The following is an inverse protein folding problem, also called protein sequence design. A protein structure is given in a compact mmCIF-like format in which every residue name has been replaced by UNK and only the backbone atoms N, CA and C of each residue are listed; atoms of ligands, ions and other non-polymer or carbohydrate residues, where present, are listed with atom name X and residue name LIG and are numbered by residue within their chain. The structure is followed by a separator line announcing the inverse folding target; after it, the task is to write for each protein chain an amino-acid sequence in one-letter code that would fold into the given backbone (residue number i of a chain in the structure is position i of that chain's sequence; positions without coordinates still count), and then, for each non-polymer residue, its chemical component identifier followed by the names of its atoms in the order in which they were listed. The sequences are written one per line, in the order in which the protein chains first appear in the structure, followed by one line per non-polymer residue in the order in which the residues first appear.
data_IF_413153488202
#
_entry.id   IF_413153488202
#
_cell.length_a   1.000
_cell.length_b   1.000
_cell.length_c   1.000
_cell.angle_alpha   90.00
_cell.angle_beta   90.00
_cell.angle_gamma   90.00
#
_symmetry.space_group_name_H-M   'P 1'
#
loop_
_entity.id
_entity.type
_entity.pdbx_description
1 polymer ?
#
# COMPACT_ATOMS: atom_id res chain seq x y z
N UNK A 1 -5.56 114.65 67.29
CA UNK A 1 -6.22 116.10 66.75
C UNK A 1 -6.10 116.29 68.28
N UNK A 2 -5.89 118.00 68.08
CA UNK A 2 -6.51 118.69 68.86
C UNK A 2 -7.71 119.41 68.75
N UNK A 3 -8.67 119.67 69.85
CA UNK A 3 -9.79 120.60 69.53
C UNK A 3 -9.38 121.71 69.59
N UNK A 4 -10.86 121.98 69.25
CA UNK A 4 -10.59 123.87 69.07
C UNK A 4 -10.20 124.24 70.05
N UNK A 5 -10.42 123.91 71.43
CA UNK A 5 -10.18 124.32 72.93
C UNK A 5 -8.80 124.16 73.66
N UNK A 6 -8.28 123.17 72.53
CA UNK A 6 -6.62 122.79 72.86
C UNK A 6 -6.49 121.60 73.73
N UNK A 7 -7.48 120.97 74.10
CA UNK A 7 -7.96 119.48 74.73
C UNK A 7 -7.66 118.12 73.58
N UNK A 8 -7.06 117.40 73.84
CA UNK A 8 -7.20 116.30 73.10
C UNK A 8 -8.09 115.82 73.12
N UNK A 9 -9.39 115.47 72.02
CA UNK A 9 -10.13 115.21 72.39
C UNK A 9 -9.83 113.15 71.92
N UNK A 10 -10.36 112.67 72.69
CA UNK A 10 -10.40 111.19 72.51
C UNK A 10 -11.61 110.33 72.19
N UNK A 11 -12.07 109.96 71.17
CA UNK A 11 -13.06 109.10 70.13
C UNK A 11 -13.26 108.23 71.51
N UNK A 12 -13.75 107.71 71.83
CA UNK A 12 -14.33 106.22 72.46
C UNK A 12 -15.66 105.97 71.71
N UNK A 13 -15.39 104.99 70.89
CA UNK A 13 -16.49 104.34 70.44
C UNK A 13 -17.92 103.97 71.37
N UNK A 14 -19.07 104.82 70.58
CA UNK A 14 -20.03 104.17 71.92
C UNK A 14 -21.13 104.75 72.52
N UNK A 15 -20.72 106.07 72.04
CA UNK A 15 -21.28 107.48 73.61
C UNK A 15 -22.67 108.06 72.21
N UNK A 16 -22.86 107.95 71.06
CA UNK A 16 -23.91 108.50 70.37
C UNK A 16 -25.37 107.60 70.43
N UNK A 17 -26.24 108.73 70.61
CA UNK A 17 -27.74 108.08 70.84
C UNK A 17 -28.42 106.95 69.56
N UNK A 18 -27.48 106.31 69.05
CA UNK A 18 -27.78 105.41 67.85
C UNK A 18 -26.31 104.83 67.67
N UNK A 19 -25.38 104.85 68.55
CA UNK A 19 -24.10 103.16 68.22
C UNK A 19 -24.74 102.32 69.05
N UNK A 20 -24.16 101.47 68.32
CA UNK A 20 -24.59 99.84 68.98
C UNK A 20 -23.86 99.88 69.86
N UNK A 21 -23.98 99.44 71.25
CA UNK A 21 -22.85 99.02 72.24
C UNK A 21 -22.00 97.67 72.08
N UNK A 22 -20.52 97.91 72.36
CA UNK A 22 -19.37 97.57 71.64
C UNK A 22 -19.83 96.16 72.19
N UNK A 23 -20.19 95.74 72.96
CA UNK A 23 -20.76 94.20 73.29
C UNK A 23 -21.79 93.21 72.35
N UNK A 24 -22.91 94.31 71.96
CA UNK A 24 -23.58 94.07 71.06
C UNK A 24 -22.40 94.27 69.56
N UNK A 25 -22.13 94.29 68.97
CA UNK A 25 -21.03 94.44 67.83
C UNK A 25 -20.11 92.89 68.41
N UNK A 26 -19.27 92.81 69.22
CA UNK A 26 -18.61 91.70 69.37
C UNK A 26 -19.18 90.52 69.00
N UNK A 27 -20.62 90.27 69.85
CA UNK A 27 -21.52 89.52 69.88
C UNK A 27 -22.26 89.17 68.04
N UNK A 28 -22.41 90.27 67.81
CA UNK A 28 -22.75 89.86 66.62
C UNK A 28 -21.78 90.00 65.43
N UNK A 29 -20.50 89.57 65.58
CA UNK A 29 -18.89 89.09 65.08
C UNK A 29 -19.11 87.62 65.34
N UNK A 30 -19.29 87.50 66.67
CA UNK A 30 -19.24 85.97 67.42
C UNK A 30 -20.07 85.44 66.48
N UNK A 31 -21.63 85.87 66.55
CA UNK A 31 -22.47 84.93 66.05
C UNK A 31 -22.29 84.86 64.39
N UNK A 32 -21.61 85.71 63.77
CA UNK A 32 -21.45 86.02 62.14
C UNK A 32 -20.17 84.04 61.70
N UNK A 33 -19.22 84.85 62.73
CA UNK A 33 -17.81 83.41 62.57
C UNK A 33 -18.71 82.31 63.21
N UNK A 34 -20.17 82.11 63.99
CA UNK A 34 -20.19 80.94 64.13
C UNK A 34 -20.99 80.07 62.88
N UNK A 35 -21.54 81.18 62.35
CA UNK A 35 -22.70 80.87 61.29
C UNK A 35 -21.75 80.24 60.23
N UNK A 36 -20.94 81.22 59.73
CA UNK A 36 -19.56 81.04 59.00
C UNK A 36 -18.87 79.94 59.66
N UNK A 37 -19.12 79.35 60.37
CA UNK A 37 -18.15 77.78 61.14
C UNK A 37 -19.09 76.88 60.70
N UNK A 38 -20.41 76.90 61.16
CA UNK A 38 -21.38 75.89 60.77
C UNK A 38 -21.96 75.56 59.54
N UNK A 39 -21.36 76.75 58.40
CA UNK A 39 -21.59 76.06 56.97
C UNK A 39 -20.54 75.44 56.19
N UNK A 40 -19.22 76.01 56.74
CA UNK A 40 -17.91 75.44 56.42
C UNK A 40 -17.86 74.01 56.65
N UNK A 41 -18.53 73.36 58.46
CA UNK A 41 -18.62 72.19 58.57
C UNK A 41 -20.02 71.11 57.81
N UNK A 42 -20.96 71.80 57.80
CA UNK A 42 -21.78 71.47 56.83
C UNK A 42 -21.34 70.88 55.22
N UNK A 43 -20.79 71.64 54.46
CA UNK A 43 -20.05 71.84 53.49
C UNK A 43 -19.40 70.49 53.68
N UNK A 44 -18.40 70.71 54.45
CA UNK A 44 -17.27 69.28 54.78
C UNK A 44 -18.18 68.56 55.02
N UNK A 45 -19.39 67.80 55.64
CA UNK A 45 -20.26 66.89 56.04
C UNK A 45 -20.68 66.03 54.90
N UNK A 46 -21.12 67.43 53.71
CA UNK A 46 -22.17 67.27 52.63
C UNK A 46 -20.87 66.39 52.00
N UNK A 47 -19.67 67.21 51.33
CA UNK A 47 -18.80 66.41 50.75
C UNK A 47 -17.94 65.26 51.11
N UNK A 48 -17.86 64.67 52.80
CA UNK A 48 -17.88 63.12 52.78
C UNK A 48 -19.52 62.46 52.75
N UNK A 49 -20.56 62.60 52.40
CA UNK A 49 -21.56 61.99 52.47
C UNK A 49 -21.69 61.66 51.35
N UNK A 50 -21.52 62.65 50.37
CA UNK A 50 -21.42 62.57 48.76
C UNK A 50 -20.26 61.62 48.18
N UNK A 51 -19.19 61.57 48.81
CA UNK A 51 -17.79 60.51 48.59
C UNK A 51 -18.26 59.17 49.35
N UNK A 52 -18.77 59.08 50.58
CA UNK A 52 -19.80 58.16 50.71
C UNK A 52 -20.42 57.43 49.68
N UNK A 53 -21.48 58.08 49.14
CA UNK A 53 -22.51 57.72 47.83
C UNK A 53 -22.01 57.00 46.95
N UNK A 54 -20.46 58.10 46.51
CA UNK A 54 -20.08 57.65 45.13
C UNK A 54 -19.14 56.10 45.19
N UNK A 55 -18.64 56.27 46.76
CA UNK A 55 -17.80 55.22 46.94
C UNK A 55 -18.85 53.79 46.82
N UNK A 56 -20.11 53.84 47.64
CA UNK A 56 -20.83 52.61 47.47
C UNK A 56 -22.07 52.48 46.41
N UNK A 57 -21.74 53.04 45.58
CA UNK A 57 -21.99 53.13 43.79
C UNK A 57 -21.24 52.40 42.99
N UNK A 58 -19.73 53.03 43.14
CA UNK A 58 -18.62 52.12 42.40
C UNK A 58 -18.43 50.42 43.09
N UNK A 59 -18.96 50.44 44.47
CA UNK A 59 -18.20 49.27 45.20
C UNK A 59 -19.85 48.29 45.00
N UNK A 60 -21.09 49.04 44.56
CA UNK A 60 -22.35 48.03 43.71
C UNK A 60 -22.22 47.71 42.37
N UNK A 61 -21.21 48.54 41.56
CA UNK A 61 -20.61 47.98 40.02
C UNK A 61 -19.88 47.31 39.91
N UNK A 62 -18.64 47.34 41.26
CA UNK A 62 -17.49 46.26 40.90
C UNK A 62 -18.55 44.79 41.61
N UNK A 63 -18.87 45.02 42.60
CA UNK A 63 -19.67 43.84 42.15
C UNK A 63 -20.72 43.04 41.71
N UNK A 64 -21.35 43.59 40.84
CA UNK A 64 -22.19 43.38 39.77
C UNK A 64 -21.34 42.45 38.52
N UNK A 65 -20.32 43.68 38.45
CA UNK A 65 -19.55 43.24 37.17
C UNK A 65 -18.65 41.54 38.04
N UNK A 66 -18.02 41.81 38.94
CA UNK A 66 -17.28 40.54 40.09
C UNK A 66 -18.46 38.70 39.52
N UNK A 67 -19.77 39.60 39.80
CA UNK A 67 -20.78 38.34 39.23
C UNK A 67 -21.11 38.06 37.72
N UNK A 68 -20.76 38.75 37.40
CA UNK A 68 -21.13 38.34 35.99
C UNK A 68 -20.17 38.05 34.86
N UNK A 69 -18.75 38.00 36.17
CA UNK A 69 -17.84 37.81 34.67
C UNK A 69 -17.24 36.11 35.63
N UNK A 70 -17.69 35.76 36.98
CA UNK A 70 -18.11 34.77 37.79
C UNK A 70 -18.95 33.70 36.98
N UNK A 71 -19.77 34.32 36.33
CA UNK A 71 -20.93 33.55 36.03
C UNK A 71 -21.01 33.18 34.64
N UNK A 72 -19.84 34.06 33.87
CA UNK A 72 -19.75 33.71 32.67
C UNK A 72 -18.30 32.72 32.33
N UNK A 73 -17.00 32.77 33.56
CA UNK A 73 -16.51 31.56 33.66
C UNK A 73 -17.01 30.02 34.13
N UNK A 74 -18.38 30.22 34.75
CA UNK A 74 -19.10 28.95 34.85
C UNK A 74 -19.24 28.44 33.67
N UNK A 75 -20.34 29.16 33.08
CA UNK A 75 -20.58 28.38 31.56
C UNK A 75 -19.74 27.93 30.90
N UNK A 76 -18.67 28.77 30.77
CA UNK A 76 -16.76 28.51 29.99
C UNK A 76 -16.85 27.02 30.65
N UNK A 77 -16.85 27.05 32.05
CA UNK A 77 -16.21 25.86 32.22
C UNK A 77 -16.83 24.41 32.04
N UNK A 78 -18.37 24.75 32.25
CA UNK A 78 -19.22 23.67 31.78
C UNK A 78 -19.38 23.79 30.46
N UNK A 79 -19.23 24.17 29.30
CA UNK A 79 -19.12 24.30 28.02
C UNK A 79 -17.79 23.68 27.44
N UNK A 80 -17.05 23.77 28.48
CA UNK A 80 -15.13 22.69 28.03
C UNK A 80 -15.50 21.25 28.79
N UNK A 81 -16.38 21.42 29.65
CA UNK A 81 -16.39 20.26 29.86
C UNK A 81 -17.20 19.07 29.32
N UNK A 82 -18.33 19.99 28.42
CA UNK A 82 -19.10 19.25 27.57
C UNK A 82 -18.30 18.74 26.40
N UNK A 83 -17.86 19.59 25.86
CA UNK A 83 -16.69 19.55 24.65
C UNK A 83 -15.86 18.46 24.75
N UNK A 84 -15.06 18.08 26.02
CA UNK A 84 -14.68 16.55 26.49
C UNK A 84 -15.22 15.44 26.76
N UNK A 85 -16.44 15.37 27.38
CA UNK A 85 -17.23 14.58 26.99
C UNK A 85 -17.33 13.73 25.58
N UNK A 86 -17.66 14.99 24.84
CA UNK A 86 -17.80 14.26 23.33
C UNK A 86 -16.81 14.02 22.56
N UNK A 87 -15.61 14.84 22.84
CA UNK A 87 -14.31 14.39 22.08
C UNK A 87 -14.18 13.03 23.39
N UNK A 88 -14.51 12.48 24.25
CA UNK A 88 -13.64 11.20 24.84
C UNK A 88 -14.93 10.09 24.41
N UNK A 89 -16.18 10.23 23.45
CA UNK A 89 -17.50 9.83 23.01
C UNK A 89 -16.50 9.46 21.77
N UNK A 90 -16.01 10.64 21.30
CA UNK A 90 -15.44 10.13 19.97
C UNK A 90 -14.33 9.21 19.63
N UNK A 91 -13.73 9.74 20.63
CA UNK A 91 -11.99 8.73 20.66
C UNK A 91 -13.00 7.22 20.99
N UNK A 92 -13.73 6.85 22.12
CA UNK A 92 -14.18 5.55 22.26
C UNK A 92 -15.09 4.73 21.51
N UNK A 93 -15.68 5.66 20.63
CA UNK A 93 -16.21 5.25 19.31
C UNK A 93 -15.27 4.79 17.82
N UNK A 94 -13.72 5.79 17.88
CA UNK A 94 -13.13 5.28 17.26
C UNK A 94 -12.39 3.96 17.45
N UNK A 95 -11.92 3.66 19.01
CA UNK A 95 -11.46 2.62 19.26
C UNK A 95 -12.14 1.71 19.48
N UNK A 96 -13.55 1.59 19.48
CA UNK A 96 -14.36 0.43 19.29
C UNK A 96 -14.64 0.06 17.81
N UNK A 97 -14.55 0.97 16.92
CA UNK A 97 -14.21 0.97 15.49
C UNK A 97 -13.00 0.12 15.11
N UNK A 98 -11.90 0.61 15.28
CA UNK A 98 -10.14 0.00 15.31
C UNK A 98 -10.62 -1.31 15.69
N UNK A 99 -11.11 -1.95 16.97
CA UNK A 99 -11.44 -3.17 17.72
C UNK A 99 -12.35 -4.12 16.38
N UNK A 100 -13.49 -3.79 16.11
CA UNK A 100 -13.69 -4.41 15.09
C UNK A 100 -13.55 -4.81 13.59
N UNK A 101 -12.62 -3.93 13.49
CA UNK A 101 -12.00 -3.97 12.04
C UNK A 101 -10.56 -5.17 12.44
N UNK A 102 -10.17 -4.55 13.71
CA UNK A 102 -9.12 -5.69 14.20
C UNK A 102 -9.22 -6.90 14.20
N UNK A 103 -10.56 -7.25 14.98
CA UNK A 103 -11.54 -8.89 14.83
C UNK A 103 -12.04 -8.89 13.57
N UNK A 104 -12.45 -8.41 12.69
CA UNK A 104 -13.17 -8.87 11.54
C UNK A 104 -11.81 -9.28 10.79
N UNK A 105 -10.57 -8.57 10.31
CA UNK A 105 -8.98 -9.34 10.19
C UNK A 105 -8.85 -9.98 10.62
N UNK A 106 -8.84 -11.05 12.18
CA UNK A 106 -8.43 -12.09 12.69
C UNK A 106 -9.64 -13.04 12.36
N UNK A 107 -10.51 -12.44 12.33
CA UNK A 107 -11.36 -13.64 11.69
C UNK A 107 -11.54 -14.35 10.50
N UNK A 108 -10.94 -13.31 9.21
CA UNK A 108 -10.85 -13.74 7.89
C UNK A 108 -9.51 -14.40 7.76
N UNK A 109 -8.40 -14.41 8.88
CA UNK A 109 -7.66 -14.99 8.45
C UNK A 109 -7.57 -16.39 9.46
N UNK A 110 -8.73 -16.18 10.31
CA UNK A 110 -8.68 -17.60 10.63
C UNK A 110 -9.87 -18.60 10.09
N UNK A 111 -10.54 -18.12 9.07
CA UNK A 111 -11.39 -18.38 8.04
C UNK A 111 -10.21 -19.29 6.94
N UNK A 112 -9.78 -18.42 6.73
CA UNK A 112 -8.96 -18.36 5.08
C UNK A 112 -7.05 -19.70 6.13
N UNK A 113 -7.08 -19.41 7.38
CA UNK A 113 -6.62 -21.10 8.11
C UNK A 113 -7.17 -22.00 8.12
N UNK A 114 -8.19 -22.21 8.14
CA UNK A 114 -9.26 -23.16 7.90
C UNK A 114 -9.57 -23.40 6.84
N UNK A 115 -9.98 -22.94 5.90
CA UNK A 115 -9.98 -23.36 4.19
C UNK A 115 -8.53 -23.82 4.05
N UNK A 116 -7.49 -23.10 4.12
CA UNK A 116 -6.46 -24.06 3.84
C UNK A 116 -6.01 -25.24 4.45
N UNK A 117 -6.20 -25.20 5.74
CA UNK A 117 -6.01 -26.62 5.97
C UNK A 117 -7.27 -27.89 6.10
N UNK A 118 -8.39 -27.62 5.39
CA UNK A 118 -9.26 -28.09 4.38
C UNK A 118 -8.66 -28.60 2.96
N UNK A 119 -7.99 -27.46 2.33
CA UNK A 119 -7.54 -28.12 1.25
C UNK A 119 -6.62 -28.93 1.46
N UNK A 120 -5.77 -28.76 2.65
CA UNK A 120 -4.09 -29.68 2.60
C UNK A 120 -4.53 -30.80 3.37
N UNK A 121 -5.76 -31.20 3.73
CA UNK A 121 -6.43 -32.03 4.35
C UNK A 121 -6.74 -32.97 2.93
N UNK A 122 -7.79 -32.33 2.24
CA UNK A 122 -8.29 -33.57 1.05
C UNK A 122 -6.66 -33.65 0.04
N UNK A 123 -6.21 -32.83 -0.07
CA UNK A 123 -5.03 -33.16 -1.09
C UNK A 123 -4.23 -33.86 -0.33
N UNK A 124 -3.92 -34.62 1.27
CA UNK A 124 -3.26 -35.26 1.93
C UNK A 124 -3.68 -36.61 1.76
N UNK A 125 -4.70 -36.39 1.47
CA UNK A 125 -6.45 -37.92 1.57
C UNK A 125 -6.20 -38.63 0.31
N UNK A 126 -6.11 -37.67 -0.83
CA UNK A 126 -5.93 -37.88 -2.19
C UNK A 126 -4.69 -38.35 -2.54
N UNK A 127 -3.79 -37.96 -2.16
CA UNK A 127 -2.29 -38.78 -2.38
C UNK A 127 -2.21 -40.68 -1.58
N UNK A 128 -2.41 -39.94 -0.45
CA UNK A 128 -2.40 -41.33 0.28
C UNK A 128 -3.16 -41.96 -0.60
N UNK A 129 -4.48 -41.95 -0.88
CA UNK A 129 -5.44 -43.12 -1.63
C UNK A 129 -4.41 -43.15 -3.58
N UNK A 130 -4.09 -42.37 -3.88
CA UNK A 130 -3.01 -42.58 -5.02
C UNK A 130 -2.01 -43.51 -4.66
N UNK A 131 -1.24 -42.99 -3.71
CA UNK A 131 0.15 -44.49 -2.96
C UNK A 131 -0.54 -45.97 -2.44
N UNK A 132 -1.46 -45.35 -1.78
CA UNK A 132 -2.20 -47.10 -1.60
C UNK A 132 -2.92 -47.81 -3.13
N UNK A 133 -3.32 -47.18 -4.46
CA UNK A 133 -3.75 -47.60 -5.54
C UNK A 133 -2.53 -47.91 -6.40
N UNK A 134 -1.02 -47.40 -6.33
CA UNK A 134 0.21 -48.05 -6.90
C UNK A 134 0.42 -48.69 -6.43
N UNK A 135 0.46 -48.95 -4.99
CA UNK A 135 1.07 -50.36 -4.31
C UNK A 135 -0.24 -51.50 -4.84
N UNK A 136 -1.11 -51.47 -4.85
CA UNK A 136 -1.63 -52.39 -5.71
C UNK A 136 -1.93 -52.43 -7.33
N UNK A 137 -1.23 -51.32 -8.16
CA UNK A 137 -1.19 -51.72 -9.31
C UNK A 137 -0.08 -52.00 -9.70
N UNK A 138 1.38 -52.15 -8.62
CA UNK A 138 2.97 -52.91 -8.49
C UNK A 138 2.30 -54.15 -8.34
N UNK A 139 1.83 -54.57 -7.07
CA UNK A 139 1.56 -56.07 -6.95
C UNK A 139 0.83 -56.87 -7.93
N UNK A 140 -0.22 -55.70 -8.33
CA UNK A 140 -0.90 -56.72 -9.80
C UNK A 140 -0.15 -57.12 -11.04
N UNK A 141 0.72 -55.98 -10.99
CA UNK A 141 2.03 -56.08 -12.05
C UNK A 141 2.92 -57.01 -11.91
N UNK A 142 3.63 -57.45 -10.81
CA UNK A 142 4.35 -58.58 -10.15
C UNK A 142 3.57 -59.82 -10.42
N UNK A 143 2.30 -60.07 -9.84
CA UNK A 143 1.76 -61.10 -10.44
C UNK A 143 1.16 -61.34 -11.82
N UNK A 144 1.10 -60.37 -12.33
CA UNK A 144 1.33 -60.76 -13.76
C UNK A 144 2.51 -60.90 -14.87
N UNK A 145 3.72 -60.12 -14.30
CA UNK A 145 5.30 -60.83 -14.27
C UNK A 145 5.10 -62.62 -13.95
N UNK A 146 4.87 -62.74 -13.20
CA UNK A 146 5.06 -63.93 -12.50
C UNK A 146 4.35 -65.18 -13.85
N UNK A 147 3.21 -64.88 -13.44
CA UNK A 147 2.18 -65.40 -14.70
C UNK A 147 3.15 -65.62 -16.01
N UNK A 148 3.31 -64.49 -16.63
CA UNK A 148 4.15 -64.47 -18.00
C UNK A 148 5.13 -64.78 -18.00
N UNK A 149 6.01 -65.39 -16.97
CA UNK A 149 7.12 -65.92 -17.12
C UNK A 149 6.98 -67.32 -16.74
N UNK A 150 5.98 -67.91 -16.23
CA UNK A 150 5.49 -69.28 -16.28
C UNK A 150 5.12 -69.21 -17.41
N UNK A 151 4.34 -68.85 -18.15
CA UNK A 151 3.85 -69.02 -19.34
C UNK A 151 5.03 -69.17 -20.73
N UNK A 152 6.16 -68.61 -20.01
CA UNK A 152 7.37 -68.13 -21.06
C UNK A 152 8.12 -69.49 -20.77
N UNK A 153 8.18 -69.98 -19.66
CA UNK A 153 8.57 -71.72 -19.30
C UNK A 153 8.11 -72.43 -20.16
N UNK A 154 6.44 -72.92 -19.34
CA UNK A 154 5.80 -73.81 -20.25
C UNK A 154 5.95 -73.23 -21.72
N UNK A 155 5.98 -72.81 -22.28
CA UNK A 155 6.29 -72.64 -23.36
C UNK A 155 7.83 -72.82 -23.96
N UNK A 156 8.59 -73.01 -23.36
CA UNK A 156 10.37 -73.36 -23.97
C UNK A 156 10.13 -74.49 -23.08
N UNK A 157 9.59 -75.68 -22.45
CA UNK A 157 9.74 -76.50 -21.83
C UNK A 157 8.52 -77.44 -22.99
N UNK A 158 7.56 -77.33 -23.26
CA UNK A 158 6.75 -77.63 -24.13
C UNK A 158 7.79 -77.84 -25.77
N UNK A 159 8.80 -76.62 -25.94
CA UNK A 159 9.36 -77.10 -27.30
C UNK A 159 10.63 -77.49 -27.16
N UNK A 160 10.89 -77.92 -26.27
CA UNK A 160 12.27 -79.14 -25.65
C UNK A 160 11.53 -80.10 -25.97
N UNK A 161 10.57 -80.33 -25.11
CA UNK A 161 9.94 -81.60 -25.63
C UNK A 161 9.26 -82.77 -26.56
N UNK A 162 9.09 -81.14 -27.83
CA UNK A 162 8.88 -81.37 -29.19
C UNK A 162 10.31 -81.96 -30.12
N UNK A 163 11.26 -81.00 -29.49
CA UNK A 163 12.60 -81.29 -30.06
C UNK A 163 12.97 -83.05 -29.81
N UNK A 164 12.97 -83.00 -28.16
CA UNK A 164 13.20 -84.37 -28.06
C UNK A 164 12.41 -84.93 -28.75
N UNK A 165 11.37 -85.32 -28.61
CA UNK A 165 10.41 -86.74 -29.08
C UNK A 165 11.01 -86.77 -30.79
N UNK A 166 10.91 -85.26 -31.60
CA UNK A 166 11.46 -85.24 -32.86
C UNK A 166 12.70 -85.97 -32.88
N UNK A 167 13.88 -86.11 -31.92
CA UNK A 167 15.11 -86.78 -31.86
C UNK A 167 15.06 -88.24 -31.94
N UNK A 168 14.16 -88.24 -30.90
CA UNK A 168 13.90 -89.86 -30.45
C UNK A 168 12.92 -90.15 -31.46
N UNK A 169 12.07 -90.16 -32.59
CA UNK A 169 11.61 -90.27 -33.30
C UNK A 169 12.63 -91.06 -34.48
N UNK A 170 13.16 -89.68 -35.07
CA UNK A 170 14.30 -89.54 -35.75
C UNK A 170 15.23 -90.96 -35.61
N UNK A 171 15.68 -90.90 -34.41
CA UNK A 171 16.52 -92.02 -33.98
C UNK A 171 16.06 -93.54 -34.20
N UNK A 172 14.64 -93.82 -33.55
CA UNK A 172 14.39 -94.88 -34.07
C UNK A 172 13.85 -95.40 -35.60
N UNK A 173 13.19 -94.01 -36.22
CA UNK A 173 13.85 -94.21 -37.87
C UNK A 173 14.71 -94.66 -38.56
N UNK A 174 15.82 -94.24 -37.67
CA UNK A 174 17.23 -94.49 -38.27
C UNK A 174 17.63 -96.21 -37.87
N UNK A 175 16.66 -96.28 -36.68
CA UNK A 175 17.05 -98.47 -36.34
C UNK A 175 15.97 -99.06 -37.03
N UNK A 176 14.88 -98.68 -37.50
CA UNK A 176 14.03 -99.25 -37.81
C UNK A 176 14.12 -99.67 -39.54
N UNK A 177 15.45 -99.10 -39.86
CA UNK A 177 15.93 -98.84 -41.17
C UNK A 177 15.25 -98.57 -42.63
N UNK A 178 14.87 -97.40 -42.11
CA UNK A 178 13.69 -96.61 -43.14
C UNK A 178 14.34 -95.58 -43.55
N UNK A 179 15.24 -95.14 -43.01
CA UNK A 179 16.79 -94.17 -43.19
C UNK A 179 18.00 -95.01 -42.92
N UNK A 180 18.58 -95.72 -43.94
CA UNK A 180 19.81 -96.40 -43.81
C UNK A 180 20.59 -95.54 -44.86
N UNK A 181 19.61 -94.78 -46.28
CA UNK A 181 20.45 -94.61 -47.13
C UNK A 181 20.44 -92.88 -47.69
N UNK A 182 20.50 -92.25 -46.78
CA UNK A 182 20.59 -90.90 -46.93
C UNK A 182 21.25 -89.62 -45.93
N UNK A 183 22.33 -90.14 -44.96
CA UNK A 183 23.21 -89.67 -44.15
C UNK A 183 24.20 -89.33 -44.98
N UNK A 184 24.26 -89.47 -46.24
CA UNK A 184 25.69 -88.96 -46.94
C UNK A 184 25.44 -87.86 -47.71
N UNK A 185 24.57 -87.18 -48.36
CA UNK A 185 24.24 -86.21 -49.57
C UNK A 185 23.81 -84.80 -49.17
N UNK A 186 24.22 -84.26 -48.41
CA UNK A 186 23.97 -83.14 -47.78
C UNK A 186 25.36 -82.05 -46.88
N UNK A 187 26.24 -82.59 -47.37
CA UNK A 187 27.62 -81.97 -47.21
C UNK A 187 27.98 -81.41 -48.48
N UNK A 188 27.37 -80.68 -49.81
CA UNK A 188 27.79 -80.35 -50.56
C UNK A 188 26.71 -79.79 -51.90
N UNK A 189 26.15 -79.02 -51.37
CA UNK A 189 25.32 -77.33 -52.56
C UNK A 189 25.11 -75.93 -51.68
N UNK A 190 26.90 -75.42 -51.75
CA UNK A 190 26.99 -73.61 -51.53
C UNK A 190 26.98 -73.47 -52.78
N UNK A 191 25.39 -73.04 -53.13
CA UNK A 191 25.44 -72.52 -54.36
C UNK A 191 24.91 -70.76 -53.89
N UNK A 192 25.94 -69.88 -54.89
CA UNK A 192 25.35 -68.56 -55.13
C UNK A 192 24.07 -68.51 -55.47
N UNK A 193 23.34 -67.26 -55.16
CA UNK A 193 23.06 -66.40 -55.45
C UNK A 193 21.51 -66.12 -54.83
N UNK A 194 21.40 -64.73 -54.24
CA UNK A 194 19.68 -63.99 -54.72
C UNK A 194 19.07 -63.50 -52.90
N UNK A 195 19.82 -62.74 -52.72
CA UNK A 195 18.28 -61.91 -51.62
C UNK A 195 17.24 -62.10 -51.79
N UNK A 196 16.13 -61.65 -50.65
CA UNK A 196 15.72 -60.77 -51.10
C UNK A 196 15.15 -59.43 -49.71
N UNK A 197 15.62 -58.32 -50.76
CA UNK A 197 14.75 -57.16 -49.92
C UNK A 197 14.16 -56.86 -48.70
N UNK A 198 15.02 -55.95 -47.73
CA UNK A 198 14.42 -55.67 -46.63
C UNK A 198 13.40 -53.83 -47.87
N UNK A 199 11.74 -53.91 -47.53
CA UNK A 199 11.44 -53.53 -47.96
C UNK A 199 11.35 -52.42 -46.39
N UNK A 200 12.04 -51.30 -47.05
CA UNK A 200 11.50 -50.20 -46.25
C UNK A 200 10.03 -49.53 -46.02
N UNK A 201 9.42 -49.95 -45.17
CA UNK A 201 8.03 -49.31 -44.59
C UNK A 201 8.36 -48.40 -43.60
N UNK A 202 8.67 -47.25 -44.29
CA UNK A 202 8.12 -45.80 -43.65
C UNK A 202 6.51 -45.86 -42.90
N UNK A 203 6.02 -46.23 -41.76
CA UNK A 203 5.52 -45.58 -41.10
C UNK A 203 5.24 -44.23 -40.55
N UNK A 204 4.98 -43.75 -41.59
CA UNK A 204 4.84 -42.31 -41.52
C UNK A 204 3.15 -42.38 -39.98
N UNK A 205 3.72 -41.68 -38.99
CA UNK A 205 2.57 -41.93 -37.85
C UNK A 205 2.46 -40.16 -37.70
N UNK A 206 1.05 -39.58 -38.61
CA UNK A 206 1.00 -38.11 -38.35
C UNK A 206 0.52 -38.17 -36.54
N UNK A 207 1.10 -38.22 -35.62
CA UNK A 207 0.71 -37.90 -34.10
C UNK A 207 0.15 -36.75 -33.80
N UNK A 208 -1.50 -36.28 -34.26
CA UNK A 208 -2.42 -35.82 -34.34
C UNK A 208 -2.47 -35.22 -32.84
N UNK A 209 -2.25 -33.20 -32.88
CA UNK A 209 -2.41 -33.01 -31.69
C UNK A 209 -3.26 -33.50 -30.62
N UNK A 210 -3.72 -33.33 -29.31
CA UNK A 210 -4.32 -33.04 -28.26
C UNK A 210 -3.63 -32.68 -27.26
N UNK A 211 -4.76 -31.56 -26.90
CA UNK A 211 -4.08 -30.72 -25.52
C UNK A 211 -4.24 -31.40 -23.94
N UNK A 212 -2.72 -31.35 -23.67
CA UNK A 212 -2.58 -31.97 -22.49
C UNK A 212 -2.60 -31.05 -21.53
N UNK A 213 -3.83 -31.01 -20.57
CA UNK A 213 -3.75 -30.60 -19.22
C UNK A 213 -2.96 -29.80 -18.53
N UNK A 214 -3.84 -28.85 -18.08
CA UNK A 214 -3.07 -27.86 -16.90
C UNK A 214 -2.90 -28.45 -15.80
N UNK A 215 -1.52 -27.96 -15.21
CA UNK A 215 -1.22 -27.57 -13.89
C UNK A 215 0.39 -27.59 -14.32
N UNK A 216 0.92 -26.41 -13.03
CA UNK A 216 0.49 -25.32 -12.48
C UNK A 216 2.09 -24.58 -11.93
N UNK A 217 2.63 -23.94 -13.18
CA UNK A 217 3.90 -22.74 -12.77
C UNK A 217 3.78 -22.48 -13.93
N UNK A 218 3.41 -21.07 -14.87
CA UNK A 218 3.30 -20.49 -15.32
C UNK A 218 4.44 -19.70 -15.08
N UNK A 219 5.73 -19.52 -14.93
CA UNK A 219 6.81 -18.74 -15.04
C UNK A 219 5.68 -17.79 -16.30
N UNK A 220 5.54 -16.42 -16.35
CA UNK A 220 4.84 -15.82 -17.37
C UNK A 220 6.37 -15.61 -18.41
N UNK A 221 6.14 -16.06 -19.47
CA UNK A 221 6.87 -16.29 -20.72
C UNK A 221 7.19 -14.89 -21.31
N UNK A 222 8.16 -14.73 -21.09
CA UNK A 222 8.44 -13.60 -21.51
C UNK A 222 8.01 -12.92 -22.92
N UNK A 223 7.65 -11.56 -23.14
CA UNK A 223 6.94 -11.23 -24.04
C UNK A 223 7.67 -11.51 -25.65
N UNK A 224 7.17 -12.68 -26.60
CA UNK A 224 7.75 -12.72 -27.80
C UNK A 224 7.50 -11.52 -28.86
N UNK A 225 6.45 -11.26 -28.79
CA UNK A 225 6.60 -10.17 -29.60
C UNK A 225 5.77 -8.71 -29.41
N UNK A 226 5.74 -7.57 -30.13
CA UNK A 226 5.27 -6.27 -29.63
C UNK A 226 3.96 -6.32 -29.69
N UNK A 227 2.93 -7.20 -30.51
CA UNK A 227 1.75 -7.67 -30.23
C UNK A 227 1.00 -8.13 -29.23
N UNK A 228 1.73 -9.22 -28.52
CA UNK A 228 1.70 -9.72 -27.38
C UNK A 228 1.56 -8.71 -25.95
N UNK A 229 2.51 -8.02 -26.02
CA UNK A 229 2.98 -6.54 -24.98
C UNK A 229 1.98 -5.68 -25.23
N UNK A 230 1.40 -5.26 -26.77
CA UNK A 230 0.30 -4.33 -27.00
C UNK A 230 -1.39 -5.22 -26.02
N UNK A 231 -1.62 -6.31 -26.47
CA UNK A 231 -2.96 -7.11 -25.60
C UNK A 231 -2.44 -7.51 -24.22
N UNK A 232 -1.53 -7.61 -23.82
CA UNK A 232 -1.23 -7.72 -22.32
C UNK A 232 -0.80 -6.01 -21.53
N UNK A 233 -0.75 -4.79 -22.15
CA UNK A 233 -0.80 -3.92 -21.64
C UNK A 233 -2.50 -3.52 -21.43
N UNK A 234 -3.46 -3.73 -22.88
CA UNK A 234 -4.95 -3.92 -22.78
C UNK A 234 -5.56 -4.17 -22.12
N UNK A 235 -5.22 -5.81 -21.62
CA UNK A 235 -5.96 -6.48 -20.89
C UNK A 235 -5.88 -6.39 -18.85
N UNK A 236 -4.27 -5.98 -19.39
CA UNK A 236 -4.05 -6.15 -17.93
C UNK A 236 -3.60 -4.97 -16.89
N UNK A 237 -3.14 -4.43 -17.79
CA UNK A 237 -2.46 -2.90 -17.11
C UNK A 237 -3.35 -1.45 -17.28
N UNK A 238 -4.16 -1.78 -18.51
CA UNK A 238 -5.06 -0.50 -18.78
C UNK A 238 -6.05 -0.12 -17.58
N UNK A 239 -6.72 -1.76 -17.31
CA UNK A 239 -7.71 -1.23 -16.13
C UNK A 239 -7.46 -0.67 -14.57
N UNK A 240 -5.87 -1.06 -14.64
CA UNK A 240 -4.87 -0.83 -13.21
C UNK A 240 -4.54 0.48 -13.74
N UNK A 241 -5.03 1.18 -15.00
CA UNK A 241 -4.34 2.87 -14.79
C UNK A 241 -3.22 3.24 -15.06
N UNK A 242 -2.32 1.84 -15.67
CA UNK A 242 -1.22 1.93 -16.05
C UNK A 242 -0.90 3.58 -16.84
N UNK A 243 0.27 4.09 -16.54
CA UNK A 243 0.11 5.64 -17.15
C UNK A 243 -0.28 6.29 -17.08
N UNK A 244 -1.49 6.12 -16.39
CA UNK A 244 -1.78 7.78 -16.56
C UNK A 244 -1.62 8.63 -15.13
N UNK A 245 -1.81 9.47 -15.50
CA UNK A 245 -1.62 10.79 -14.07
C UNK A 245 -2.37 10.82 -12.79
N UNK A 246 -1.92 10.61 -11.81
CA UNK A 246 -2.59 10.63 -10.90
C UNK A 246 -3.70 11.33 -10.25
N UNK A 247 -5.08 10.97 -10.50
CA UNK A 247 -6.04 11.34 -10.25
C UNK A 247 -7.13 12.01 -11.86
N UNK A 248 -6.24 11.74 -12.55
CA UNK A 248 -6.79 12.36 -14.54
C UNK A 248 -6.94 11.55 -15.15
N UNK A 249 -7.23 11.63 -16.21
CA UNK A 249 -8.02 10.90 -16.93
C UNK A 249 -6.37 11.01 -18.44
N UNK A 250 -5.32 12.01 -18.09
CA UNK A 250 -4.45 12.33 -18.86
C UNK A 250 -3.46 11.65 -18.63
N UNK A 251 -2.35 10.63 -19.75
CA UNK A 251 -1.26 9.91 -19.69
C UNK A 251 -0.43 10.90 -19.03
N UNK A 252 0.75 10.45 -18.53
CA UNK A 252 1.27 10.68 -17.72
C UNK A 252 2.38 11.29 -18.51
N UNK A 253 3.04 12.14 -18.61
CA UNK A 253 4.38 12.60 -19.46
C UNK A 253 5.48 11.61 -19.51
N UNK A 254 5.76 11.41 -17.98
CA UNK A 254 7.20 10.74 -18.16
C UNK A 254 6.59 8.95 -18.93
N UNK A 255 5.76 8.85 -19.31
CA UNK A 255 4.85 7.46 -20.25
C UNK A 255 5.28 7.55 -21.35
N UNK A 256 6.01 6.71 -21.88
CA UNK A 256 6.42 6.19 -23.28
C UNK A 256 6.08 5.62 -23.88
N UNK A 257 5.39 4.51 -23.51
CA UNK A 257 4.97 3.06 -24.34
C UNK A 257 6.19 2.45 -24.62
N UNK A 258 5.94 1.59 -25.56
CA UNK A 258 7.25 0.43 -26.00
C UNK A 258 8.33 1.44 -27.03
N UNK A 259 9.12 1.77 -26.08
CA UNK A 259 10.35 2.03 -27.12
C UNK A 259 11.51 1.30 -26.75
N UNK A 260 12.69 1.39 -27.29
CA UNK A 260 13.79 0.41 -27.37
C UNK A 260 14.80 1.80 -25.94
N UNK A 261 15.80 0.48 -25.51
CA UNK A 261 16.40 1.01 -24.89
C UNK A 261 17.38 1.94 -25.50
N UNK A 262 17.85 2.30 -26.62
CA UNK A 262 18.52 3.65 -27.21
C UNK A 262 17.83 4.72 -27.63
N UNK A 263 16.19 4.37 -27.79
CA UNK A 263 15.53 5.54 -27.82
C UNK A 263 15.51 6.37 -26.63
N UNK A 264 15.25 5.57 -25.42
CA UNK A 264 15.38 5.93 -24.13
C UNK A 264 16.53 7.30 -23.77
N UNK A 265 17.57 6.69 -23.76
CA UNK A 265 18.59 6.72 -23.93
C UNK A 265 18.44 8.49 -24.64
N UNK A 266 18.95 8.80 -25.74
CA UNK A 266 18.83 9.36 -27.01
C UNK A 266 17.62 10.40 -26.50
N UNK A 267 16.34 10.32 -25.69
CA UNK A 267 15.74 11.29 -25.06
C UNK A 267 15.89 12.17 -24.15
N UNK A 268 17.06 11.53 -22.93
CA UNK A 268 17.40 11.73 -21.70
C UNK A 268 19.09 12.78 -22.17
N UNK A 269 19.07 12.18 -23.24
CA UNK A 269 20.78 12.65 -23.73
C UNK A 269 21.22 14.13 -23.02
N UNK A 270 20.22 14.90 -23.86
CA UNK A 270 20.20 16.33 -23.66
C UNK A 270 19.65 16.76 -22.28
N UNK A 271 18.88 16.06 -21.15
CA UNK A 271 17.83 16.50 -19.94
C UNK A 271 19.28 16.56 -18.90
N UNK A 272 18.81 16.79 -17.70
CA UNK A 272 19.41 17.37 -16.76
C UNK A 272 19.58 16.25 -15.66
N UNK A 273 20.42 16.06 -14.69
CA UNK A 273 20.34 14.59 -14.05
C UNK A 273 19.30 14.62 -12.92
N UNK A 274 18.79 13.11 -13.35
CA UNK A 274 17.50 13.19 -12.30
C UNK A 274 16.24 12.98 -13.69
N UNK A 275 16.35 13.84 -14.72
CA UNK A 275 15.35 13.06 -16.10
C UNK A 275 15.19 11.49 -15.96
N UNK A 276 14.10 11.52 -16.20
CA UNK A 276 13.80 9.92 -16.80
C UNK A 276 12.51 9.73 -17.29
N UNK A 277 12.07 8.46 -17.51
CA UNK A 277 10.90 8.16 -18.42
C UNK A 277 10.96 6.61 -17.67
N UNK A 278 9.58 6.20 -18.26
CA UNK A 278 9.05 4.81 -17.78
C UNK A 278 8.77 4.64 -19.25
N UNK A 279 9.12 3.36 -19.70
CA UNK A 279 8.55 2.83 -21.00
C UNK A 279 8.39 1.02 -20.78
N UNK A 280 7.26 0.82 -21.87
CA UNK A 280 7.10 -1.22 -21.04
C UNK A 280 8.29 -1.76 -21.73
N UNK A 281 8.40 -2.90 -21.30
CA UNK A 281 9.86 -3.75 -20.98
C UNK A 281 9.29 -4.89 -22.41
N UNK A 282 10.17 -5.00 -23.07
CA UNK A 282 10.11 -6.05 -24.15
C UNK A 282 10.70 -7.38 -23.40
N UNK A 283 11.26 -7.24 -22.41
CA UNK A 283 12.57 -8.27 -21.72
C UNK A 283 11.50 -8.89 -20.38
N UNK A 284 10.61 -8.40 -20.05
CA UNK A 284 9.51 -9.25 -18.52
C UNK A 284 8.14 -8.36 -19.04
N UNK A 285 7.13 -9.12 -18.18
CA UNK A 285 6.21 -8.54 -18.10
C UNK A 285 6.03 -6.98 -17.25
N UNK A 286 6.08 -6.27 -17.70
CA UNK A 286 6.47 -4.78 -16.64
C UNK A 286 6.46 -3.93 -17.58
N UNK A 287 7.10 -3.12 -16.50
CA UNK A 287 8.45 -1.79 -17.30
C UNK A 287 9.44 -1.61 -16.86
N UNK A 288 10.02 -0.42 -17.44
CA UNK A 288 11.87 -0.01 -17.33
C UNK A 288 11.46 1.37 -17.09
N UNK A 289 12.50 1.85 -16.14
CA UNK A 289 12.47 3.02 -15.70
C UNK A 289 13.96 3.88 -15.98
N UNK A 290 13.71 4.64 -17.05
CA UNK A 290 15.09 5.04 -17.68
C UNK A 290 15.44 6.27 -16.83
N UNK A 291 16.97 6.27 -16.73
CA UNK A 291 17.43 7.51 -15.46
C UNK A 291 18.42 7.99 -16.02
N UNK A 292 18.83 9.38 -15.89
CA UNK A 292 19.74 10.39 -16.60
C UNK A 292 20.71 10.47 -15.18
N UNK A 293 21.84 9.47 -15.22
CA UNK A 293 23.20 10.17 -14.07
C UNK A 293 23.74 11.01 -14.79
N UNK A 294 24.72 11.90 -13.52
CA UNK A 294 25.70 12.60 -14.07
C UNK A 294 26.74 11.83 -14.81
N UNK A 295 26.96 10.41 -15.56
CA UNK A 295 27.97 10.09 -16.21
C UNK A 295 27.55 8.83 -17.45
N UNK A 296 26.46 8.75 -17.08
CA UNK A 296 25.41 7.67 -17.96
C UNK A 296 24.07 7.78 -17.70
N UNK A 297 23.48 6.02 -17.91
CA UNK A 297 21.92 6.18 -17.47
C UNK A 297 22.13 4.96 -16.67
N UNK A 298 20.90 4.78 -15.81
CA UNK A 298 20.38 3.42 -15.39
C UNK A 298 19.08 3.24 -15.73
N UNK A 299 18.86 2.10 -16.25
CA UNK A 299 17.74 1.51 -16.22
C UNK A 299 17.47 0.16 -14.99
N UNK A 300 15.92 0.40 -14.72
CA UNK A 300 15.58 0.02 -13.32
C UNK A 300 13.90 -0.63 -13.96
N UNK A 301 14.55 -2.58 -14.20
CA UNK A 301 13.36 -2.79 -14.49
C UNK A 301 12.37 -3.11 -13.29
N UNK A 302 10.93 -2.56 -13.73
CA UNK A 302 9.90 -2.88 -13.24
C UNK A 302 8.66 -4.06 -12.91
N UNK A 303 8.75 -4.46 -12.43
CA UNK A 303 8.09 -6.06 -12.11
C UNK A 303 6.47 -6.00 -12.34
N UNK A 304 5.79 -5.88 -13.29
CA UNK A 304 3.96 -5.87 -12.91
C UNK A 304 3.31 -7.37 -13.12
N UNK A 305 3.80 -8.40 -13.06
CA UNK A 305 3.45 -9.77 -13.20
C UNK A 305 2.44 -10.22 -11.83
N UNK A 306 2.97 -9.36 -11.15
CA UNK A 306 2.04 -9.41 -9.62
C UNK A 306 0.60 -8.27 -9.70
N UNK A 307 0.37 -8.15 -8.85
CA UNK A 307 -0.88 -7.19 -8.37
C UNK A 307 -0.51 -5.86 -7.72
N UNK A 308 0.60 -5.83 -7.86
CA UNK A 308 1.80 -4.81 -6.92
C UNK A 308 2.52 -4.33 -8.28
N UNK A 309 3.41 -3.17 -8.07
CA UNK A 309 4.34 -2.44 -9.11
C UNK A 309 5.69 -2.54 -8.04
N UNK A 310 7.23 -3.17 -7.90
CA UNK A 310 7.92 -3.15 -7.72
C UNK A 310 9.32 -3.53 -8.34
N UNK A 311 10.57 -2.85 -7.17
CA UNK A 311 12.10 -2.42 -8.94
C UNK A 311 12.37 -3.88 -8.58
N UNK A 312 13.30 -4.85 -9.66
CA UNK A 312 13.59 -5.82 -9.47
C UNK A 312 15.29 -5.77 -9.38
N UNK A 313 15.35 -6.42 -8.19
CA UNK A 313 16.88 -6.69 -7.59
C UNK A 313 17.67 -5.42 -6.65
N UNK A 314 16.78 -4.15 -6.32
CA UNK A 314 17.36 -3.28 -6.08
C UNK A 314 16.43 -3.35 -4.22
N UNK A 315 15.05 -2.99 -4.26
CA UNK A 315 14.25 -2.86 -2.85
C UNK A 315 13.10 -3.22 -3.34
N UNK A 316 12.52 -4.24 -1.99
CA UNK A 316 11.77 -4.85 -2.74
C UNK A 316 10.30 -3.80 -1.70
N UNK A 317 10.40 -2.57 -2.18
CA UNK A 317 8.91 -1.45 -1.96
C UNK A 317 8.16 -2.08 -3.00
N UNK A 318 7.20 -2.05 -2.54
CA UNK A 318 6.19 -2.35 -3.38
C UNK A 318 4.84 -1.43 -3.53
N UNK A 319 4.29 -1.33 -4.52
CA UNK A 319 3.23 0.07 -5.06
C UNK A 319 1.90 -0.54 -5.55
N UNK A 320 0.99 -0.03 -5.14
CA UNK A 320 -0.12 -0.39 -5.71
C UNK A 320 -0.26 0.24 -7.02
N UNK A 321 0.06 1.63 -8.00
CA UNK A 321 -0.36 1.71 -9.11
C UNK A 321 1.40 1.98 -9.40
N UNK A 322 2.36 1.75 -10.79
CA UNK A 322 3.10 2.50 -11.45
C UNK A 322 3.18 4.19 -11.07
N UNK A 323 2.15 4.87 -11.22
CA UNK A 323 1.80 6.63 -10.40
C UNK A 323 2.41 6.54 -9.05
N UNK A 324 2.30 5.60 -8.20
CA UNK A 324 2.72 5.64 -7.01
C UNK A 324 4.18 5.40 -6.51
N UNK A 325 4.47 4.53 -7.70
CA UNK A 325 6.43 3.56 -7.67
C UNK A 325 6.33 5.17 -7.75
N UNK A 326 6.10 6.10 -8.96
CA UNK A 326 6.62 7.19 -9.20
C UNK A 326 6.86 8.12 -9.00
N UNK A 327 5.50 8.42 -8.02
CA UNK A 327 5.48 9.60 -7.34
C UNK A 327 6.61 9.58 -6.19
N UNK A 328 6.31 8.16 -5.34
CA UNK A 328 7.09 7.83 -4.06
C UNK A 328 8.92 7.92 -4.26
N UNK A 329 9.59 7.80 -5.54
CA UNK A 329 10.99 7.63 -5.65
C UNK A 329 10.94 9.31 -6.04
N UNK A 330 10.21 10.44 -6.41
CA UNK A 330 10.57 11.58 -6.14
C UNK A 330 11.30 12.37 -4.71
N UNK A 331 10.71 11.75 -3.92
CA UNK A 331 11.34 12.12 -2.46
C UNK A 331 12.08 11.24 -1.77
N UNK A 332 12.14 10.02 -2.12
CA UNK A 332 12.90 8.72 -1.77
C UNK A 332 14.12 8.21 -2.88
N UNK A 333 15.32 7.89 -2.61
CA UNK A 333 16.14 7.18 -3.37
C UNK A 333 15.70 5.61 -4.00
N UNK A 334 15.99 5.94 -5.24
CA UNK A 334 15.99 4.16 -5.77
C UNK A 334 17.04 3.02 -5.13
N UNK A 335 17.99 3.37 -4.95
CA UNK A 335 19.42 2.82 -4.86
C UNK A 335 20.15 3.52 -3.50
N UNK A 336 20.00 3.34 -2.48
CA UNK A 336 20.84 3.72 -1.20
C UNK A 336 22.20 3.76 -1.36
N UNK A 337 22.77 2.83 -2.15
CA UNK A 337 24.08 3.40 -2.77
C UNK A 337 24.21 4.26 -3.71
N UNK A 338 22.89 4.63 -4.42
CA UNK A 338 23.03 5.39 -5.75
C UNK A 338 22.07 6.67 -5.57
N UNK A 339 21.70 6.97 -5.03
CA UNK A 339 20.91 8.54 -4.54
C UNK A 339 19.85 8.77 -5.74
N UNK A 340 19.43 7.79 -6.17
CA UNK A 340 18.62 8.35 -7.99
C UNK A 340 17.55 8.87 -6.97
N UNK A 341 16.96 10.56 -7.37
CA UNK A 341 15.63 10.76 -7.46
C UNK A 341 15.57 11.49 -8.77
N UNK A 342 13.93 11.03 -8.44
CA UNK A 342 13.21 11.39 -9.89
C UNK A 342 13.09 12.85 -9.82
N UNK A 343 13.51 13.52 -10.48
CA UNK A 343 13.63 15.19 -10.60
C UNK A 343 12.69 15.58 -11.61
N UNK A 344 12.75 14.93 -12.88
CA UNK A 344 12.66 15.55 -14.07
C UNK A 344 11.84 14.78 -14.73
N UNK A 345 10.58 14.68 -15.41
CA UNK A 345 9.81 13.89 -16.00
C UNK A 345 10.38 14.05 -17.74
N UNK A 346 10.86 13.22 -18.71
CA UNK A 346 11.08 13.15 -20.16
C UNK A 346 9.40 13.38 -20.26
N UNK A 347 9.05 14.57 -21.40
CA UNK A 347 7.80 13.98 -22.07
C UNK A 347 7.83 13.52 -23.23
N UNK A 348 6.82 13.28 -23.98
CA UNK A 348 6.53 12.93 -25.62
C UNK A 348 7.65 13.93 -26.24
N UNK A 349 7.94 13.92 -27.62
CA UNK A 349 8.60 14.35 -28.70
C UNK A 349 7.87 13.88 -29.90
N UNK A 350 7.24 12.99 -30.18
CA UNK A 350 7.11 12.38 -31.22
C UNK A 350 5.95 12.49 -31.59
N UNK A 351 5.04 12.60 -32.71
CA UNK A 351 3.75 13.12 -32.81
C UNK A 351 3.43 11.66 -34.59
N UNK A 352 2.15 10.64 -34.08
CA UNK A 352 2.00 10.17 -32.75
C UNK A 352 2.51 10.01 -31.78
N UNK A 353 2.58 10.29 -30.60
CA UNK A 353 2.73 9.65 -29.18
C UNK A 353 3.84 8.41 -29.19
N UNK A 354 4.38 8.25 -28.29
CA UNK A 354 5.30 6.98 -28.27
C UNK A 354 4.63 5.97 -27.98
N UNK A 355 3.31 6.45 -26.98
CA UNK A 355 1.95 6.08 -26.54
C UNK A 355 1.25 5.04 -27.16
N UNK A 356 0.59 6.04 -28.05
CA UNK A 356 -0.17 5.91 -29.57
C UNK A 356 -0.55 4.28 -29.73
N UNK A 357 0.26 3.19 -29.89
CA UNK A 357 -0.33 1.77 -29.85
C UNK A 357 -0.57 0.97 -28.85
N UNK A 358 -0.81 1.91 -27.58
CA UNK A 358 -1.43 0.85 -26.27
C UNK A 358 -2.57 1.68 -25.51
N UNK A 359 -3.08 2.91 -26.24
CA UNK A 359 -4.42 3.52 -26.20
C UNK A 359 -5.41 3.38 -27.14
N UNK A 360 -4.55 2.93 -28.30
CA UNK A 360 -5.80 2.66 -29.57
C UNK A 360 -7.05 1.91 -29.90
#
# INVERSE_FOLDING_TARGET
MQGSDGEVWVWVMGEASGDKPYEQITEELMAERARQQAQKETEQLWKEKEAEIKKKFRDAMAKEKARFVAEKWKVEMEDRKTAKLEEDKIQEQLKKREEEERQKGEEEIRCQEERRAQELYMNLKKAQQQSQRSEKDEQEWLEQLQKSKAADEERTHKARCARDEYRRQSLRAIEKGKVAGLSGLFQKTNLNNGQPRKSSITCNVQTNLLPTTSKPWDCPTRPLSRDTIIHWFKEEQLPRRAGFERNTNTIAPWFHGIISRQEAEELLMNMSEGAFLVRVSENIWGYTLSYRQQSGFKHFLVDASSDYYSFLGVDQNRHATLTDLVDFHKEEVITTSGGELLLETCGQRKSPPDYSPLFQ
#
